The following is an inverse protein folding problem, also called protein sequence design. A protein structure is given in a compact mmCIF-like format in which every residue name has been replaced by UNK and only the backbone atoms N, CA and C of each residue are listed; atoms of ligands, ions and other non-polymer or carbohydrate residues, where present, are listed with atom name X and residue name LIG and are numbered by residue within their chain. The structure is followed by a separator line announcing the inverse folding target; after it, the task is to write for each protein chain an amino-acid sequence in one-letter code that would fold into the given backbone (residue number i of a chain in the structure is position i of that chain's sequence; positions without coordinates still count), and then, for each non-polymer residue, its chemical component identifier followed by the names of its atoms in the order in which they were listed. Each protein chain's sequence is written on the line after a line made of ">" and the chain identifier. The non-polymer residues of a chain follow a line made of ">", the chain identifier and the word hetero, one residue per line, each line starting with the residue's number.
data_IF_824367336114
#
_entry.id   IF_824367336114
#
_cell.length_a   1.000
_cell.length_b   1.000
_cell.length_c   1.000
_cell.angle_alpha   90.00
_cell.angle_beta   90.00
_cell.angle_gamma   90.00
#
_symmetry.space_group_name_H-M   'P 1'
#
loop_
_entity.id
_entity.type
_entity.pdbx_description
1 polymer ?
#
# COMPACT_ATOMS: atom_id res chain seq x y z
N UNK A 1 34.07 -8.76 -6.67
CA UNK A 1 33.87 -7.26 -6.49
C UNK A 1 32.41 -7.05 -5.88
N UNK A 2 31.71 -6.51 -4.77
CA UNK A 2 30.64 -6.61 -4.48
C UNK A 2 29.71 -4.81 -5.18
N UNK A 3 28.85 -5.60 -6.28
CA UNK A 3 28.35 -4.55 -6.58
C UNK A 3 27.36 -3.42 -6.02
N UNK A 4 28.10 -2.33 -5.46
CA UNK A 4 27.66 -1.48 -4.43
C UNK A 4 26.64 0.10 -4.79
N UNK A 5 25.87 -0.32 -6.17
CA UNK A 5 25.02 0.32 -6.46
C UNK A 5 23.56 0.24 -5.83
N UNK A 6 23.42 1.14 -4.70
CA UNK A 6 22.26 1.28 -3.94
C UNK A 6 20.91 1.49 -5.33
N UNK A 7 20.19 0.38 -4.73
CA UNK A 7 19.10 0.04 -5.40
C UNK A 7 18.41 1.39 -5.65
N UNK A 8 17.90 1.93 -6.83
CA UNK A 8 17.37 3.28 -6.87
C UNK A 8 15.78 3.15 -6.02
N UNK A 9 15.44 4.06 -4.80
CA UNK A 9 14.06 3.84 -3.72
C UNK A 9 13.71 3.97 -4.72
N UNK A 10 12.22 3.33 -4.27
CA UNK A 10 10.57 3.51 -5.29
C UNK A 10 10.54 5.21 -5.37
N UNK A 11 10.38 6.29 -4.62
CA UNK A 11 10.36 7.51 -5.26
C UNK A 11 10.44 8.01 -6.61
N UNK A 12 12.23 7.84 -6.66
CA UNK A 12 13.15 8.21 -7.74
C UNK A 12 12.22 7.74 -9.24
N UNK A 13 11.78 6.66 -8.94
CA UNK A 13 11.11 5.76 -10.05
C UNK A 13 9.39 6.07 -10.54
N UNK A 14 8.81 6.59 -9.77
CA UNK A 14 7.10 6.71 -9.68
C UNK A 14 7.06 8.73 -10.58
N UNK A 15 6.54 8.31 -11.35
CA UNK A 15 5.73 10.01 -12.10
C UNK A 15 5.75 10.78 -10.72
N UNK A 16 5.35 11.90 -11.40
CA UNK A 16 5.16 13.03 -10.01
C UNK A 16 3.57 13.08 -9.91
N UNK A 17 2.93 12.07 -10.61
CA UNK A 17 0.94 11.96 -11.02
C UNK A 17 0.99 11.10 -10.24
N UNK A 18 1.63 9.99 -9.82
CA UNK A 18 1.43 8.96 -8.85
C UNK A 18 0.88 9.16 -7.65
N UNK A 19 -0.49 8.90 -6.84
CA UNK A 19 -0.61 8.60 -5.65
C UNK A 19 0.61 8.59 -4.60
N UNK A 20 1.52 7.73 -4.72
CA UNK A 20 2.22 7.64 -3.77
C UNK A 20 3.49 8.87 -3.94
N UNK A 21 3.53 9.44 -4.77
CA UNK A 21 4.59 10.17 -5.01
C UNK A 21 4.48 11.64 -4.49
N UNK A 22 3.09 11.75 -4.37
CA UNK A 22 2.33 12.98 -4.15
C UNK A 22 2.31 12.98 -2.60
N UNK A 23 1.89 11.46 -1.84
CA UNK A 23 1.93 11.32 -0.77
C UNK A 23 3.64 11.63 0.05
N UNK A 24 4.78 10.88 -0.53
CA UNK A 24 5.89 11.42 -0.06
C UNK A 24 6.03 12.77 -0.14
N UNK A 25 5.87 13.70 -1.30
CA UNK A 25 5.89 15.52 -1.29
C UNK A 25 5.01 16.20 -0.64
N UNK A 26 3.99 15.81 0.01
CA UNK A 26 2.79 16.02 1.42
C UNK A 26 4.07 15.83 2.87
N UNK A 27 4.33 14.41 2.87
CA UNK A 27 4.90 14.00 3.98
C UNK A 27 6.37 14.54 3.98
N UNK A 28 7.16 15.40 3.49
CA UNK A 28 8.16 16.05 3.34
C UNK A 28 8.15 17.37 3.89
N UNK A 29 6.98 18.01 3.03
CA UNK A 29 6.55 19.67 3.04
C UNK A 29 5.99 19.26 4.69
N UNK A 30 5.40 18.17 5.05
CA UNK A 30 4.81 18.33 6.59
C UNK A 30 5.99 18.42 8.04
N UNK A 31 6.87 18.04 7.69
CA UNK A 31 8.23 17.78 8.24
C UNK A 31 8.60 19.07 8.64
N UNK A 32 8.44 19.89 7.82
CA UNK A 32 8.60 21.68 7.45
C UNK A 32 8.12 22.51 7.88
N UNK A 33 7.17 21.79 8.59
CA UNK A 33 5.99 22.92 8.69
C UNK A 33 5.36 22.24 10.17
N UNK A 34 5.34 23.50 11.66
CA UNK A 34 4.77 23.50 12.12
C UNK A 34 3.07 23.84 12.08
N UNK A 35 2.36 22.69 11.90
CA UNK A 35 1.03 23.54 11.69
C UNK A 35 -0.16 22.80 13.21
N UNK A 36 -0.92 24.27 13.40
CA UNK A 36 -1.84 24.06 14.48
C UNK A 36 -3.02 23.88 14.29
N UNK A 37 -3.78 23.04 12.73
CA UNK A 37 -4.86 22.73 12.05
C UNK A 37 -5.41 21.92 13.47
N UNK A 38 -6.57 22.24 13.18
CA UNK A 38 -7.73 20.94 14.17
C UNK A 38 -7.47 19.78 13.52
N UNK A 39 -6.75 18.86 14.17
CA UNK A 39 -6.42 17.21 13.76
C UNK A 39 -7.81 16.87 12.92
N UNK A 40 -8.17 16.28 11.64
CA UNK A 40 -9.27 15.80 10.46
C UNK A 40 -9.98 14.72 11.40
N UNK A 41 -11.01 14.63 10.91
CA UNK A 41 -11.38 13.35 11.24
C UNK A 41 -10.72 12.16 10.78
N UNK A 42 -10.91 11.06 11.72
CA UNK A 42 -10.08 9.86 11.73
C UNK A 42 -11.25 8.78 11.99
N UNK A 43 -10.97 7.57 11.59
CA UNK A 43 -11.70 6.55 11.87
C UNK A 43 -10.07 5.00 12.08
N UNK A 44 -10.58 4.33 12.69
CA UNK A 44 -9.72 2.80 13.17
C UNK A 44 -10.75 1.77 12.35
N UNK A 45 -10.35 1.12 11.67
CA UNK A 45 -10.48 0.12 11.26
C UNK A 45 -9.97 -1.26 11.29
N UNK A 46 -10.10 -2.15 11.47
CA UNK A 46 -10.39 -3.64 11.89
C UNK A 46 -10.20 -4.53 10.48
N UNK A 47 -8.98 -5.05 10.24
CA UNK A 47 -9.20 -5.97 9.05
C UNK A 47 -8.29 -7.03 9.46
N UNK A 48 -7.79 -8.40 8.13
CA UNK A 48 -7.27 -9.20 8.67
C UNK A 48 -7.09 -10.31 7.23
N UNK A 49 -6.38 -11.42 7.48
CA UNK A 49 -6.92 -12.19 6.63
C UNK A 49 -7.91 -13.06 6.46
N UNK A 50 -8.25 -13.64 4.95
CA UNK A 50 -9.28 -14.59 5.86
C UNK A 50 -9.61 -15.19 7.07
N UNK A 51 -9.04 -16.20 6.75
CA UNK A 51 -8.92 -17.19 7.88
C UNK A 51 -8.48 -16.47 9.62
N UNK A 52 -8.00 -15.35 9.48
CA UNK A 52 -7.57 -14.57 10.96
C UNK A 52 -6.41 -14.69 11.39
N UNK A 53 -5.59 -15.73 10.50
CA UNK A 53 -4.06 -15.43 10.99
C UNK A 53 -3.33 -14.23 11.03
N UNK A 54 -4.20 -13.88 10.39
CA UNK A 54 -3.42 -12.27 10.07
C UNK A 54 -4.40 -11.44 10.23
N UNK A 55 -4.33 -10.13 11.71
CA UNK A 55 -5.13 -9.33 11.83
C UNK A 55 -4.26 -8.04 12.41
N UNK A 56 -4.89 -6.87 12.14
CA UNK A 56 -3.88 -5.55 12.20
C UNK A 56 -5.52 -4.34 12.37
N UNK A 57 -4.95 -3.69 12.94
CA UNK A 57 -6.04 -2.29 13.11
C UNK A 57 -5.44 -1.32 11.69
N UNK A 58 -5.89 -0.35 11.33
CA UNK A 58 -5.61 0.47 10.80
C UNK A 58 -6.24 1.78 11.04
N UNK A 59 -6.22 2.99 11.15
CA UNK A 59 -6.37 4.50 11.26
C UNK A 59 -6.09 5.23 10.15
N UNK A 60 -7.17 6.17 9.59
CA UNK A 60 -7.20 6.38 8.18
C UNK A 60 -7.96 7.71 8.72
N UNK A 61 -6.86 9.24 7.87
CA UNK A 61 -7.40 10.12 8.21
C UNK A 61 -7.62 10.72 6.44
N UNK A 62 -8.83 11.31 6.42
CA UNK A 62 -10.24 11.25 6.93
C UNK A 62 -10.21 9.47 6.86
N UNK A 63 -12.03 9.41 6.97
CA UNK A 63 -12.19 7.81 7.76
C UNK A 63 -12.44 7.48 5.81
N UNK A 64 -12.51 6.12 5.90
CA UNK A 64 -12.76 5.50 4.53
C UNK A 64 -14.11 5.82 3.82
N UNK A 65 -15.22 5.81 4.59
CA UNK A 65 -16.44 6.19 4.13
C UNK A 65 -16.43 7.86 4.23
N UNK A 66 -17.22 8.33 3.09
CA UNK A 66 -17.75 9.52 3.76
C UNK A 66 -18.72 9.33 4.58
N UNK A 67 -18.63 10.92 5.35
CA UNK A 67 -19.17 11.16 6.84
C UNK A 67 -20.90 11.33 6.61
N UNK A 68 -21.74 10.62 6.86
CA UNK A 68 -23.16 10.95 6.66
C UNK A 68 -23.58 12.76 7.05
N UNK A 69 -23.73 13.48 5.59
CA UNK A 69 -23.98 15.03 5.65
C UNK A 69 -23.04 16.10 5.56
N UNK A 70 -21.60 14.92 5.35
CA UNK A 70 -20.40 15.45 4.71
C UNK A 70 -20.29 15.94 3.13
N UNK A 71 -20.15 16.93 2.59
CA UNK A 71 -19.80 17.27 1.24
C UNK A 71 -18.46 16.41 0.87
N UNK A 72 -17.57 16.44 1.76
CA UNK A 72 -16.08 15.77 1.62
C UNK A 72 -16.46 14.19 1.14
N UNK A 73 -15.68 13.81 0.43
CA UNK A 73 -15.00 12.40 -0.16
C UNK A 73 -14.70 11.52 1.12
N UNK A 74 -14.55 10.73 0.93
CA UNK A 74 -14.54 9.26 2.50
C UNK A 74 -12.33 9.55 1.66
N UNK A 75 -11.53 8.35 2.64
CA UNK A 75 -9.96 8.24 1.83
C UNK A 75 -10.27 7.93 0.31
N UNK A 76 -9.04 8.28 0.13
CA UNK A 76 -8.77 8.17 -1.51
C UNK A 76 -8.47 6.85 -1.16
N UNK A 77 -9.05 6.30 -2.03
CA UNK A 77 -8.79 4.78 -2.11
C UNK A 77 -8.33 4.34 -3.54
N UNK A 78 -7.26 3.72 -3.82
CA UNK A 78 -6.03 3.74 -4.96
C UNK A 78 -6.75 2.45 -6.16
N UNK A 79 -7.55 2.32 -6.79
CA UNK A 79 -7.64 1.61 -7.75
C UNK A 79 -6.86 1.43 -8.84
N UNK A 80 -5.54 0.64 -8.77
CA UNK A 80 -4.26 0.28 -10.21
C UNK A 80 -4.99 -1.08 -11.11
N UNK A 81 -4.60 -0.36 -12.08
CA UNK A 81 -4.98 -1.21 -13.33
C UNK A 81 -4.05 -2.27 -13.18
N UNK A 82 -2.82 -1.74 -12.89
CA UNK A 82 -1.30 -2.97 -13.66
C UNK A 82 -1.65 -4.65 -12.76
N UNK A 83 -0.82 -5.47 -13.87
CA UNK A 83 -0.84 -6.59 -13.57
C UNK A 83 -1.52 -7.35 -12.11
N UNK A 84 -0.65 -7.29 -11.70
CA UNK A 84 -0.86 -7.53 -9.90
C UNK A 84 -1.59 -7.11 -9.16
N UNK A 85 -1.67 -5.07 -9.21
CA UNK A 85 -3.15 -5.09 -8.68
C UNK A 85 -4.52 -5.21 -9.20
N UNK A 86 -4.41 -5.86 -10.42
CA UNK A 86 -6.01 -6.55 -11.09
C UNK A 86 -5.62 -7.66 -10.34
N UNK A 87 -4.58 -8.61 -10.21
CA UNK A 87 -4.57 -10.08 -10.13
C UNK A 87 -4.94 -10.28 -8.77
N UNK A 88 -4.70 -9.46 -7.64
CA UNK A 88 -4.50 -9.79 -6.18
C UNK A 88 -5.95 -8.74 -6.08
N UNK A 89 -6.01 -8.22 -6.43
CA UNK A 89 -7.84 -7.56 -6.27
C UNK A 89 -7.65 -6.04 -5.21
N UNK A 90 -6.19 -5.69 -5.61
CA UNK A 90 -5.96 -4.69 -4.55
C UNK A 90 -7.15 -3.23 -5.05
N UNK A 91 -7.15 -2.12 -3.97
CA UNK A 91 -7.96 -1.47 -3.30
C UNK A 91 -7.04 -0.75 -2.61
N UNK A 92 -6.41 -0.17 -2.89
CA UNK A 92 -4.96 0.47 -1.79
C UNK A 92 -5.33 1.45 -1.00
N UNK A 93 -5.24 1.70 -0.06
CA UNK A 93 -4.64 3.08 1.34
C UNK A 93 -3.43 3.05 1.64
N UNK A 94 -2.91 4.31 2.05
CA UNK A 94 -1.67 4.05 2.35
C UNK A 94 -1.33 5.04 3.58
N UNK A 95 -1.79 4.25 4.92
CA UNK A 95 -1.24 4.33 5.97
C UNK A 95 0.23 5.20 6.29
N UNK A 96 0.46 5.65 7.11
CA UNK A 96 1.98 5.62 7.45
C UNK A 96 1.73 4.44 8.33
N UNK A 97 3.29 3.89 8.90
CA UNK A 97 3.65 3.26 9.92
C UNK A 97 2.75 3.13 11.12
N UNK A 98 2.65 3.94 11.42
CA UNK A 98 2.36 4.70 13.31
C UNK A 98 0.63 4.43 12.98
N UNK A 99 0.00 4.91 11.84
CA UNK A 99 -1.40 4.28 11.77
C UNK A 99 -1.59 2.61 11.62
N UNK A 100 -0.60 1.97 11.41
CA UNK A 100 -0.72 0.22 11.62
C UNK A 100 -0.61 -0.31 12.79
N UNK A 101 -1.53 -1.25 12.95
CA UNK A 101 -0.78 -1.81 14.55
C UNK A 101 -1.41 -3.20 14.11
N UNK A 102 -0.47 -4.26 14.06
CA UNK A 102 -0.96 -5.61 14.27
C UNK A 102 -1.33 -6.24 15.56
N UNK A 103 -2.18 -7.17 15.07
CA UNK A 103 -2.91 -7.62 16.33
C UNK A 103 -2.12 -9.10 16.94
N UNK A 104 -0.88 -8.88 17.82
CA UNK A 104 0.11 -10.04 17.45
C UNK A 104 0.05 -11.68 18.40
N UNK A 105 -1.57 -12.09 18.09
CA UNK A 105 -1.87 -13.51 18.31
C UNK A 105 -0.72 -14.22 17.08
N UNK A 106 0.08 -14.67 17.20
CA UNK A 106 1.26 -15.23 17.35
C UNK A 106 2.18 -14.91 15.58
N UNK A 107 2.48 -13.67 15.41
CA UNK A 107 3.74 -13.13 15.05
C UNK A 107 2.68 -12.27 14.04
N UNK A 108 2.07 -11.57 14.15
CA UNK A 108 1.46 -10.26 12.97
C UNK A 108 1.80 -10.24 11.55
N UNK A 109 2.28 -9.33 11.40
CA UNK A 109 3.44 -9.25 9.61
C UNK A 109 4.28 -10.46 9.01
N UNK A 110 5.00 -11.35 10.43
CA UNK A 110 5.50 -12.48 10.21
C UNK A 110 4.58 -13.53 9.63
N UNK A 111 3.42 -13.81 9.86
CA UNK A 111 2.44 -14.67 9.26
C UNK A 111 2.12 -14.66 7.41
N UNK A 112 2.75 -13.29 7.38
CA UNK A 112 2.70 -13.10 5.76
C UNK A 112 3.59 -13.59 4.85
N UNK A 113 3.09 -14.01 3.54
CA UNK A 113 4.14 -14.79 2.62
C UNK A 113 4.35 -13.08 1.85
N UNK A 114 5.97 -13.71 0.87
CA UNK A 114 6.14 -12.37 0.39
C UNK A 114 6.27 -12.80 -0.86
N UNK A 115 5.34 -11.78 -2.03
CA UNK A 115 5.75 -12.00 -3.86
C UNK A 115 6.19 -10.69 -3.87
N UNK A 116 7.37 -11.06 -4.68
CA UNK A 116 8.64 -9.94 -5.31
C UNK A 116 8.60 -10.13 -6.75
N UNK A 117 8.60 -9.05 -7.84
CA UNK A 117 7.55 -9.53 -9.02
C UNK A 117 8.79 -8.12 -9.78
N UNK A 118 9.23 -8.13 -11.15
CA UNK A 118 9.05 -6.94 -11.71
C UNK A 118 10.98 -6.51 -11.39
N UNK A 119 10.91 -5.33 -10.84
CA UNK A 119 12.21 -4.41 -9.73
C UNK A 119 12.33 -4.97 -8.53
N UNK A 120 11.22 -5.66 -7.99
CA UNK A 120 11.54 -6.40 -6.99
C UNK A 120 11.63 -5.54 -5.57
N UNK A 121 10.99 -3.79 -5.72
CA UNK A 121 11.27 -2.64 -5.10
C UNK A 121 9.96 -2.75 -3.91
N UNK A 122 8.74 -3.79 -3.98
CA UNK A 122 7.94 -3.95 -3.36
C UNK A 122 7.37 -4.91 -2.53
N UNK A 123 7.07 -5.15 -1.69
CA UNK A 123 6.74 -6.34 -0.84
C UNK A 123 5.40 -7.27 -0.83
N UNK A 124 4.93 -7.65 -1.77
CA UNK A 124 3.12 -7.90 -1.92
C UNK A 124 3.21 -9.25 -0.34
N UNK A 125 2.10 -8.68 0.50
CA UNK A 125 2.20 -9.29 1.53
C UNK A 125 0.51 -10.13 1.98
N UNK A 126 1.11 -11.45 1.62
CA UNK A 126 -0.64 -12.77 1.50
C UNK A 126 -0.61 -13.41 2.92
N UNK A 127 -1.64 -13.90 3.26
CA UNK A 127 -1.77 -14.86 4.35
C UNK A 127 -1.22 -16.14 3.53
N UNK A 128 -0.49 -16.97 3.93
CA UNK A 128 -0.01 -18.55 3.08
C UNK A 128 -1.03 -19.41 3.64
N UNK A 129 -2.09 -19.06 4.68
CA UNK A 129 -2.93 -20.02 4.94
C UNK A 129 -3.96 -20.19 4.53
N UNK A 130 -4.31 -18.62 4.03
CA UNK A 130 -5.72 -18.58 2.77
C UNK A 130 -6.00 -18.25 1.69
N UNK A 131 -4.33 -17.36 1.26
CA UNK A 131 -4.02 -16.60 -0.10
C UNK A 131 -4.76 -15.22 -0.10
N UNK A 132 -4.99 -14.54 1.04
CA UNK A 132 -5.79 -13.64 0.97
C UNK A 132 -4.80 -12.40 0.75
N UNK A 133 -4.38 -11.67 -0.39
CA UNK A 133 -3.66 -10.48 -0.46
C UNK A 133 -4.06 -9.25 0.37
N UNK A 134 -3.11 -8.98 1.21
CA UNK A 134 -3.70 -7.97 2.59
C UNK A 134 -3.02 -6.70 2.64
N UNK A 135 -1.70 -6.94 1.87
CA UNK A 135 -0.83 -5.35 2.09
C UNK A 135 0.09 -5.21 0.93
N UNK A 136 0.89 -4.37 0.91
CA UNK A 136 2.45 -4.03 0.29
C UNK A 136 2.81 -3.09 1.22
N UNK A 137 4.08 -3.89 1.88
CA UNK A 137 5.41 -3.24 2.28
C UNK A 137 5.94 -2.28 1.55
N UNK A 138 6.06 -0.98 2.20
CA UNK A 138 6.89 0.06 1.73
C UNK A 138 8.05 0.61 2.73
N UNK A 139 7.71 -0.16 4.09
CA UNK A 139 8.74 0.76 4.86
C UNK A 139 10.04 1.32 4.78
N UNK A 140 10.95 0.23 3.95
CA UNK A 140 12.22 0.60 3.67
C UNK A 140 12.89 0.91 2.32
N UNK A 141 11.26 1.40 1.23
CA UNK A 141 11.22 1.38 -0.19
C UNK A 141 11.20 2.96 -0.32
N UNK A 142 10.78 4.07 0.51
CA UNK A 142 10.25 5.23 0.00
C UNK A 142 11.49 6.24 0.11
N UNK A 143 12.35 6.07 1.29
CA UNK A 143 13.42 6.80 1.57
C UNK A 143 12.92 7.38 3.00
N UNK A 144 13.56 8.35 3.40
CA UNK A 144 13.36 8.81 4.78
C UNK A 144 12.41 9.32 5.48
N UNK A 145 11.51 9.95 4.17
CA UNK A 145 10.55 10.87 4.54
C UNK A 145 9.17 10.18 4.52
N UNK A 146 8.84 8.80 4.20
CA UNK A 146 7.54 8.12 4.42
C UNK A 146 7.94 6.90 4.74
N UNK A 147 7.23 6.00 5.64
CA UNK A 147 7.32 5.24 5.87
C UNK A 147 5.91 4.13 5.90
N UNK A 148 5.21 3.57 5.20
CA UNK A 148 3.91 2.77 5.37
C UNK A 148 3.73 1.65 4.67
N UNK A 149 2.22 1.58 4.45
CA UNK A 149 2.03 0.07 3.60
C UNK A 149 1.19 0.24 3.11
N UNK A 150 0.76 -0.10 1.59
CA UNK A 150 -0.48 -0.01 1.02
C UNK A 150 -1.55 -1.22 1.61
N UNK A 151 -2.21 -0.85 2.23
CA UNK A 151 -3.52 -1.68 3.03
C UNK A 151 -4.69 -2.21 1.58
N UNK A 152 -4.75 -3.51 1.41
CA UNK A 152 -5.85 -3.56 0.74
C UNK A 152 -7.26 -3.35 1.47
N UNK A 153 -8.26 -2.60 1.54
CA UNK A 153 -9.36 -2.20 1.92
C UNK A 153 -10.30 -3.15 2.02
N UNK A 154 -10.35 -4.29 1.11
CA UNK A 154 -11.04 -5.64 1.00
C UNK A 154 -10.27 -6.35 1.83
N UNK A 155 -9.37 -6.87 2.63
CA UNK A 155 -9.24 -7.18 4.14
C UNK A 155 -9.40 -6.35 5.16
N UNK A 156 -10.02 -5.35 5.24
CA UNK A 156 -10.97 -4.61 6.24
C UNK A 156 -12.06 -5.24 6.74
N UNK A 157 -12.96 -5.56 7.88
CA UNK A 157 -14.37 -6.19 8.39
C UNK A 157 -14.87 -4.99 7.98
N UNK A 158 -16.87 -5.13 7.51
CA UNK A 158 -17.74 -4.86 7.14
C UNK A 158 -17.36 -3.16 6.54
N UNK A 159 -16.35 -2.75 5.65
CA UNK A 159 -16.41 -2.34 4.71
C UNK A 159 -17.31 -2.12 3.60
N UNK A 160 -18.34 -1.35 3.05
CA UNK A 160 -19.21 -0.75 2.04
C UNK A 160 -17.90 -0.72 0.91
N UNK A 161 -17.60 -1.30 -0.15
CA UNK A 161 -16.92 -1.33 -0.95
C UNK A 161 -17.34 -0.22 -1.82
N UNK A 162 -18.59 -0.52 -2.42
CA UNK A 162 -19.47 0.95 -3.26
C UNK A 162 -19.54 2.29 -3.13
N UNK A 163 -19.61 2.44 -1.67
CA UNK A 163 -19.01 3.90 -0.83
C UNK A 163 -17.64 4.28 -1.16
N UNK A 164 -17.08 4.07 -2.20
CA UNK A 164 -15.34 4.21 -1.48
C UNK A 164 -15.17 5.20 -2.70
N UNK A 165 -14.51 6.20 -2.48
CA UNK A 165 -13.81 7.46 -2.94
C UNK A 165 -12.44 6.60 -3.78
N UNK A 166 -12.71 5.97 -5.11
CA UNK A 166 -12.04 5.41 -6.00
C UNK A 166 -11.12 6.15 -6.97
N UNK A 167 -9.97 6.46 -6.35
CA UNK A 167 -9.24 7.43 -7.89
C UNK A 167 -8.13 5.99 -8.18
N UNK A 168 -8.46 6.12 -9.79
CA UNK A 168 -8.29 5.01 -11.14
C UNK A 168 -7.17 5.55 -10.97
N UNK A 169 -6.01 4.73 -11.57
CA UNK A 169 -4.57 4.78 -12.00
C UNK A 169 -4.49 3.70 -12.83
N UNK A 170 -3.91 4.64 -14.13
CA UNK A 170 -3.27 3.12 -15.03
C UNK A 170 -2.19 3.34 -14.97
N UNK A 171 -1.79 2.17 -14.03
CA UNK A 171 -0.08 1.48 -13.58
C UNK A 171 0.33 0.40 -14.61
N UNK A 172 -0.21 0.02 -15.48
CA UNK A 172 -0.49 -0.90 -16.55
C UNK A 172 0.73 0.28 -17.49
N UNK A 173 0.64 1.28 -17.88
CA UNK A 173 1.33 2.03 -19.09
C UNK A 173 2.15 3.16 -18.04
N UNK A 174 1.50 3.91 -16.82
CA UNK A 174 1.94 4.77 -16.21
C UNK A 174 2.99 4.27 -15.04
N UNK A 175 3.23 3.16 -14.44
CA UNK A 175 4.30 3.17 -13.96
C UNK A 175 5.69 1.73 -14.70
N UNK A 176 6.91 2.94 -14.36
CA UNK A 176 8.28 1.92 -15.03
C UNK A 176 8.50 1.01 -14.65
N UNK A 177 9.12 -0.34 -15.13
CA UNK A 177 8.89 -0.56 -16.66
C UNK A 177 7.29 -1.10 -16.44
N UNK A 178 6.81 -0.38 -17.70
CA UNK A 178 5.19 -0.52 -18.23
C UNK A 178 4.87 -1.81 -18.99
N UNK A 179 4.05 -2.42 -18.37
CA UNK A 179 3.27 -3.45 -19.32
C UNK A 179 2.06 -4.52 -18.19
N UNK A 180 2.11 -5.60 -19.09
CA UNK A 180 1.15 -6.14 -18.26
C UNK A 180 2.09 -7.97 -18.28
N UNK A 181 2.51 -7.31 -17.43
CA UNK A 181 3.23 -8.42 -16.84
C UNK A 181 2.77 -10.02 -16.60
N UNK A 182 1.98 -10.13 -16.72
CA UNK A 182 0.95 -11.30 -16.48
C UNK A 182 1.07 -12.84 -17.15
N UNK A 183 1.20 -13.98 -16.02
CA UNK A 183 1.87 -15.33 -16.77
C UNK A 183 3.19 -15.09 -17.27
N UNK A 184 3.80 -14.12 -17.03
CA UNK A 184 5.32 -14.41 -16.50
C UNK A 184 5.88 -14.67 -15.87
N UNK A 185 6.76 -15.95 -15.56
CA UNK A 185 7.12 -16.70 -14.58
C UNK A 185 8.07 -15.67 -14.33
N UNK A 186 8.43 -15.35 -12.92
CA UNK A 186 10.04 -14.98 -12.25
C UNK A 186 10.92 -15.92 -12.40
N UNK A 187 11.88 -16.82 -12.79
CA UNK A 187 12.59 -18.15 -12.66
C UNK A 187 13.62 -17.08 -11.39
N UNK A 188 14.04 -17.34 -10.40
CA UNK A 188 15.09 -16.53 -9.22
C UNK A 188 16.09 -16.54 -9.71
N UNK A 189 16.59 -17.48 -10.47
CA UNK A 189 18.02 -17.29 -11.01
C UNK A 189 18.25 -16.42 -12.00
N UNK A 190 17.40 -15.21 -12.38
CA UNK A 190 18.35 -13.96 -13.14
C UNK A 190 19.01 -12.90 -12.52
N UNK A 191 19.89 -13.39 -11.64
CA UNK A 191 20.10 -12.38 -10.90
C UNK A 191 21.60 -12.73 -10.43
N UNK A 192 22.15 -13.62 -11.37
CA UNK A 192 23.48 -14.13 -11.73
C UNK A 192 23.93 -14.09 -13.07
N UNK A 193 23.95 -12.84 -13.41
CA UNK A 193 24.87 -12.53 -15.07
C UNK A 193 25.43 -11.17 -14.48
#
# INVERSE_FOLDING_TARGET
>A
MADTTEKPRLIELLPDWHPIAKMHKRAKAAKDTTSTEPTPPSATYRGGCHCGAISFDVTLSPPLEPIPGSSEPGHTVVGCSCSVCRRFGYLLVYPSKGDVVFNNRGGGQARCKTYQFNRKLQDHLFCKNCGSSVMIDFLERFGPDWHGYGINVRSLYNVDLDALNVLKVDGTNGVAPAGDLSGQWYVESDTEE
#
